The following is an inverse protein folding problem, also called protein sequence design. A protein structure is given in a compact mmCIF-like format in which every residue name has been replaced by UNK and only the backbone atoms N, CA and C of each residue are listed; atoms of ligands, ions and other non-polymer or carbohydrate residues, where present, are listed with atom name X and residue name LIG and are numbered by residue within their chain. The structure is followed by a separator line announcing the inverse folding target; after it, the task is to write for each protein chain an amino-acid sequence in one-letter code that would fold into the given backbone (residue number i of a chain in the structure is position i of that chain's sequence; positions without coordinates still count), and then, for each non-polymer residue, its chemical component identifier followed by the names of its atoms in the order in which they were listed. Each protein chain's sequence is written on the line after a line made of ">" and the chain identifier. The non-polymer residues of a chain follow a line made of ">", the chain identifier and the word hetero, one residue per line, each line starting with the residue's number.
data_IF_347674737528
#
_entry.id   IF_347674737528
#
_cell.length_a   1.000
_cell.length_b   1.000
_cell.length_c   1.000
_cell.angle_alpha   90.00
_cell.angle_beta   90.00
_cell.angle_gamma   90.00
#
_symmetry.space_group_name_H-M   'P 1'
#
loop_
_entity.id
_entity.type
_entity.pdbx_description
1 polymer ?
#
# COMPACT_ATOMS: atom_id res chain seq x y z
N UNK A 1 23.91 12.30 17.44
CA UNK A 1 22.51 11.90 17.29
C UNK A 1 22.45 10.22 17.84
N UNK A 2 21.41 10.42 18.57
CA UNK A 2 20.91 9.42 19.19
C UNK A 2 20.03 8.22 17.68
N UNK A 3 20.68 6.96 17.21
CA UNK A 3 20.18 6.57 16.32
C UNK A 3 19.20 5.98 16.61
N UNK A 4 18.44 5.20 17.59
CA UNK A 4 17.13 4.87 18.11
C UNK A 4 15.76 6.39 17.62
N UNK A 5 16.48 7.54 17.53
CA UNK A 5 15.55 8.89 17.49
C UNK A 5 15.47 9.00 15.95
N UNK A 6 16.30 8.77 15.28
CA UNK A 6 16.50 8.99 14.08
C UNK A 6 15.83 7.71 13.21
N UNK A 7 15.40 6.13 13.93
CA UNK A 7 14.87 5.18 12.98
C UNK A 7 13.69 5.27 13.64
N UNK A 8 12.83 6.13 15.04
CA UNK A 8 11.91 6.56 15.18
C UNK A 8 10.92 7.31 14.85
N UNK A 9 11.48 8.48 14.05
CA UNK A 9 11.05 9.46 13.35
C UNK A 9 10.62 8.82 11.88
N UNK A 10 11.70 8.17 11.51
CA UNK A 10 11.28 7.46 10.07
C UNK A 10 10.00 6.89 9.96
N UNK A 11 10.31 5.63 10.59
CA UNK A 11 9.01 4.51 11.61
C UNK A 11 7.77 5.36 11.43
N UNK A 12 7.98 7.03 12.32
CA UNK A 12 6.82 7.00 12.65
C UNK A 12 6.13 7.72 11.68
N UNK A 13 7.46 8.59 10.59
CA UNK A 13 6.76 9.47 9.40
C UNK A 13 6.20 8.39 8.17
N UNK A 14 6.47 6.98 7.78
CA UNK A 14 6.05 6.37 7.55
C UNK A 14 4.93 5.50 7.70
N UNK A 15 4.88 5.46 9.32
CA UNK A 15 3.58 4.77 9.59
C UNK A 15 2.52 6.15 9.62
N UNK A 16 2.29 7.28 9.39
CA UNK A 16 1.47 7.92 9.72
C UNK A 16 1.25 8.68 8.13
N UNK A 17 2.05 8.42 7.23
CA UNK A 17 1.86 8.95 5.88
C UNK A 17 1.10 8.03 5.46
N UNK A 18 0.87 6.81 5.81
CA UNK A 18 0.25 5.46 5.41
C UNK A 18 -1.16 5.70 5.56
N UNK A 19 -1.04 5.95 7.07
CA UNK A 19 -2.48 5.75 7.86
C UNK A 19 -3.41 7.37 6.93
N UNK A 20 -2.83 7.90 6.92
CA UNK A 20 -3.48 9.19 6.22
C UNK A 20 -3.96 8.62 4.50
N UNK A 21 -3.04 7.99 4.15
CA UNK A 21 -3.30 7.13 2.37
C UNK A 21 -4.49 6.67 2.43
N UNK A 22 -4.44 5.59 3.46
CA UNK A 22 -5.53 4.77 4.07
C UNK A 22 -7.10 4.96 4.60
N UNK A 23 -7.15 6.17 5.36
CA UNK A 23 -8.04 7.33 5.48
C UNK A 23 -9.76 7.08 5.20
N UNK A 24 -9.67 7.01 3.84
CA UNK A 24 -10.69 7.09 2.68
C UNK A 24 -11.28 5.54 2.65
N UNK A 25 -11.11 4.61 2.86
CA UNK A 25 -11.27 3.06 3.10
C UNK A 25 -12.82 3.21 3.34
N UNK A 26 -12.92 3.14 4.94
CA UNK A 26 -14.28 3.29 5.42
C UNK A 26 -15.27 4.48 5.11
N UNK A 27 -14.60 5.29 4.89
CA UNK A 27 -15.24 6.98 4.73
C UNK A 27 -16.26 6.84 3.35
N UNK A 28 -15.27 6.81 2.17
CA UNK A 28 -15.97 6.93 0.77
C UNK A 28 -17.17 6.27 0.40
N UNK A 29 -17.45 4.78 0.77
CA UNK A 29 -18.31 4.13 0.03
C UNK A 29 -19.44 4.63 0.72
N UNK A 30 -19.47 4.78 1.80
CA UNK A 30 -21.20 5.62 1.77
C UNK A 30 -21.32 6.57 1.01
N UNK A 31 -20.37 7.54 0.98
CA UNK A 31 -21.18 9.04 -0.10
C UNK A 31 -20.89 8.36 -1.24
N UNK A 32 -20.79 7.14 -2.27
CA UNK A 32 -20.95 7.24 -3.19
C UNK A 32 -21.94 6.50 -3.34
N UNK A 33 -23.04 5.85 -2.27
CA UNK A 33 -23.51 4.67 -2.20
C UNK A 33 -24.79 4.79 -2.92
N UNK A 34 -25.52 4.22 -3.88
CA UNK A 34 -26.81 4.00 -4.52
C UNK A 34 -27.91 4.88 -3.45
N UNK A 35 -28.52 5.84 -4.15
CA UNK A 35 -30.19 6.79 -3.39
C UNK A 35 -28.77 8.00 -2.80
N UNK A 36 -28.08 7.86 -2.30
CA UNK A 36 -26.84 8.90 -1.83
C UNK A 36 -26.38 10.08 -2.70
N UNK A 37 -27.21 11.16 -2.38
CA UNK A 37 -27.03 12.91 -3.18
C UNK A 37 -26.20 13.42 -2.12
N UNK A 38 -25.05 13.74 -3.00
CA UNK A 38 -23.62 14.49 -2.75
C UNK A 38 -23.42 15.51 -3.52
N UNK A 39 -22.69 16.68 -3.27
CA UNK A 39 -21.51 17.13 -4.27
C UNK A 39 -20.10 16.67 -4.78
N UNK A 40 -20.17 15.74 -4.40
CA UNK A 40 -18.60 14.57 -4.35
C UNK A 40 -19.64 13.78 -5.15
N UNK A 41 -20.37 13.04 -5.39
CA UNK A 41 -20.71 11.98 -6.30
C UNK A 41 -22.12 12.56 -7.44
N UNK A 42 -21.75 13.66 -7.63
CA UNK A 42 -22.71 14.35 -8.54
C UNK A 42 -21.42 15.39 -9.15
N UNK A 43 -20.80 14.75 -9.90
CA UNK A 43 -19.72 15.99 -10.82
C UNK A 43 -19.89 14.90 -12.35
N UNK A 44 -19.78 16.21 -13.21
CA UNK A 44 -19.93 16.21 -14.97
C UNK A 44 -20.81 15.53 -15.16
N UNK A 45 -22.03 15.06 -14.58
CA UNK A 45 -22.86 13.75 -14.59
C UNK A 45 -22.47 11.96 -15.06
N UNK A 46 -21.50 12.18 -13.95
CA UNK A 46 -20.77 10.70 -14.30
C UNK A 46 -21.29 10.05 -13.13
N UNK A 47 -21.20 8.37 -13.66
CA UNK A 47 -22.20 7.25 -12.28
C UNK A 47 -20.86 7.57 -10.61
N UNK A 48 -21.68 7.77 -9.62
CA UNK A 48 -21.36 7.68 -8.37
C UNK A 48 -20.01 6.27 -8.15
N UNK A 49 -20.14 5.04 -8.85
CA UNK A 49 -19.37 4.22 -8.78
C UNK A 49 -18.31 4.94 -9.29
N UNK A 50 -18.18 5.71 -10.63
CA UNK A 50 -17.06 5.74 -11.48
C UNK A 50 -16.56 6.55 -10.48
N UNK A 51 -17.14 8.13 -10.48
CA UNK A 51 -16.27 8.69 -9.52
C UNK A 51 -15.55 8.27 -8.21
N UNK A 52 -15.83 7.60 -7.39
CA UNK A 52 -15.85 6.58 -6.44
C UNK A 52 -14.45 5.92 -6.89
N UNK A 53 -14.38 5.22 -7.99
CA UNK A 53 -12.96 4.34 -8.76
C UNK A 53 -11.71 5.47 -8.75
N UNK A 54 -12.65 6.57 -9.37
CA UNK A 54 -11.06 7.50 -9.68
C UNK A 54 -10.62 8.37 -8.45
N UNK A 55 -11.48 8.31 -7.71
CA UNK A 55 -11.16 8.98 -6.29
C UNK A 55 -10.32 7.94 -5.26
N UNK A 56 -10.03 6.25 -5.46
CA UNK A 56 -9.44 5.47 -5.38
C UNK A 56 -8.53 5.67 -5.63
N UNK A 57 -8.18 6.16 -7.37
CA UNK A 57 -7.01 5.82 -7.70
C UNK A 57 -6.09 6.88 -7.63
N UNK A 58 -6.66 8.45 -7.59
CA UNK A 58 -5.57 9.26 -7.88
C UNK A 58 -4.67 9.87 -6.22
N UNK A 59 -5.09 9.04 -5.29
CA UNK A 59 -3.76 9.36 -4.29
C UNK A 59 -2.82 7.86 -4.70
N UNK A 60 -2.49 6.71 -5.14
CA UNK A 60 -1.74 5.72 -5.22
C UNK A 60 -1.06 6.53 -6.80
N UNK A 61 -1.65 7.10 -7.29
CA UNK A 61 -1.15 7.60 -8.72
C UNK A 61 -0.09 8.52 -8.24
N UNK A 62 -0.65 9.82 -7.47
CA UNK A 62 0.16 10.54 -6.70
C UNK A 62 1.85 9.79 -5.86
N UNK A 63 1.56 8.68 -5.26
CA UNK A 63 2.38 7.86 -4.75
C UNK A 63 3.49 7.41 -5.54
N UNK A 64 2.89 6.49 -6.27
CA UNK A 64 3.57 6.34 -7.25
C UNK A 64 5.15 6.93 -8.35
N UNK A 65 4.36 8.55 -8.17
CA UNK A 65 5.38 9.63 -8.75
C UNK A 65 6.06 9.79 -7.88
N UNK A 66 5.56 10.33 -7.05
CA UNK A 66 6.08 10.44 -5.61
C UNK A 66 7.23 9.90 -5.17
N UNK A 67 6.91 8.78 -4.98
CA UNK A 67 8.26 7.75 -4.89
C UNK A 67 9.13 7.74 -5.81
N UNK A 68 9.29 8.17 -6.99
CA UNK A 68 10.32 7.76 -8.01
C UNK A 68 10.64 8.99 -8.24
N UNK A 69 10.31 10.29 -7.96
CA UNK A 69 10.68 11.74 -7.51
C UNK A 69 11.73 12.06 -6.58
N UNK A 70 10.93 11.92 -5.28
CA UNK A 70 11.60 12.51 -4.22
C UNK A 70 12.84 11.54 -3.59
N UNK A 71 12.97 10.45 -4.26
CA UNK A 71 14.41 9.55 -3.67
C UNK A 71 15.59 10.70 -4.52
N UNK A 72 15.63 10.59 -5.70
CA UNK A 72 16.58 11.30 -6.48
C UNK A 72 16.60 12.77 -6.10
N UNK A 73 15.18 13.27 -5.45
CA UNK A 73 15.05 15.18 -5.40
C UNK A 73 15.97 14.89 -3.98
N UNK A 74 15.80 13.88 -3.16
CA UNK A 74 17.14 14.31 -1.46
C UNK A 74 17.41 13.80 -1.73
N UNK A 75 18.63 13.50 -2.44
CA UNK A 75 19.82 13.12 -3.01
C UNK A 75 20.25 13.82 -3.25
N UNK A 76 19.81 15.59 -4.06
CA UNK A 76 20.50 16.46 -4.65
C UNK A 76 20.08 17.35 -3.79
N UNK A 77 19.11 17.72 -3.04
CA UNK A 77 18.39 19.24 -1.89
C UNK A 77 18.91 18.74 -0.70
N UNK A 78 19.51 17.65 -0.43
CA UNK A 78 19.56 16.90 1.16
C UNK A 78 17.89 16.24 1.68
N UNK A 79 18.68 14.84 2.11
CA UNK A 79 17.18 14.20 3.06
C UNK A 79 16.34 15.13 3.79
N UNK A 80 16.85 16.21 4.74
CA UNK A 80 16.40 16.54 5.75
C UNK A 80 15.19 17.71 5.12
N UNK A 81 15.62 18.36 3.92
CA UNK A 81 14.65 19.27 3.65
C UNK A 81 13.40 18.82 2.96
N UNK A 82 13.73 17.59 2.14
CA UNK A 82 12.85 16.98 1.19
C UNK A 82 11.52 16.77 2.54
N UNK A 83 12.31 15.70 3.13
CA UNK A 83 11.34 14.63 4.22
C UNK A 83 10.38 16.05 5.22
N UNK A 84 10.99 16.85 5.35
CA UNK A 84 10.58 18.36 5.86
C UNK A 84 9.19 19.23 4.94
N UNK A 85 9.45 19.48 3.88
CA UNK A 85 8.63 19.36 3.12
C UNK A 85 7.84 18.60 2.66
N UNK A 86 7.79 17.49 2.08
CA UNK A 86 6.87 16.50 2.07
C UNK A 86 5.92 15.96 3.18
N UNK A 87 6.81 16.16 4.61
CA UNK A 87 5.47 15.73 5.71
C UNK A 87 4.74 17.05 5.99
N UNK A 88 5.11 18.61 5.94
CA UNK A 88 3.94 19.60 5.95
C UNK A 88 3.25 19.57 4.88
N UNK A 89 4.02 19.53 3.49
CA UNK A 89 2.58 19.47 2.40
C UNK A 89 1.88 18.27 2.45
N UNK A 90 1.92 16.91 2.76
CA UNK A 90 0.91 16.03 3.29
C UNK A 90 -0.13 16.41 4.49
N UNK A 91 0.52 16.82 5.75
CA UNK A 91 -0.02 17.18 6.42
C UNK A 91 -1.47 18.53 5.78
N UNK A 92 -0.73 19.65 5.24
CA UNK A 92 -1.49 20.43 4.13
C UNK A 92 -2.53 20.13 3.31
N UNK A 93 -2.07 19.09 2.38
CA UNK A 93 -2.98 17.82 1.82
C UNK A 93 -4.44 17.19 2.52
N UNK A 94 -3.64 16.80 3.60
CA UNK A 94 -5.17 16.07 4.21
C UNK A 94 -5.98 17.29 4.99
N UNK A 95 -5.54 18.60 5.61
CA UNK A 95 -6.57 19.42 5.58
C UNK A 95 -7.26 20.07 4.44
N UNK A 96 -6.64 19.90 3.17
CA UNK A 96 -7.37 20.39 1.55
C UNK A 96 -8.31 19.33 1.77
N UNK A 97 -7.98 17.85 1.89
CA UNK A 97 -9.17 16.86 1.69
C UNK A 97 -10.35 16.99 2.99
N UNK A 98 -10.09 17.17 4.32
CA UNK A 98 -11.16 17.84 5.16
C UNK A 98 -12.03 18.78 4.51
N UNK A 99 -10.87 19.87 4.18
CA UNK A 99 -12.44 20.93 3.67
C UNK A 99 -12.75 20.52 1.79
N UNK A 100 -12.46 19.69 1.21
CA UNK A 100 -13.03 19.36 -0.05
C UNK A 100 -14.18 18.21 0.64
N UNK A 101 -14.37 17.89 1.76
CA UNK A 101 -15.30 17.10 2.47
C UNK A 101 -16.67 17.56 2.73
N UNK A 102 -16.03 18.90 2.89
CA UNK A 102 -17.00 19.61 4.08
C UNK A 102 -17.65 21.06 3.19
N UNK A 103 -16.83 20.99 1.79
CA UNK A 103 -16.98 21.78 0.74
C UNK A 103 -17.93 20.95 -0.34
N UNK A 104 -17.95 19.43 0.19
CA UNK A 104 -18.92 18.53 -0.51
C UNK A 104 -18.18 18.68 -2.36
N UNK A 105 -17.06 19.09 -2.33
CA UNK A 105 -16.02 19.29 -4.13
C UNK A 105 -15.45 18.24 -4.43
N UNK A 106 -16.06 17.28 -5.21
CA UNK A 106 -14.93 16.85 -5.94
C UNK A 106 -13.95 16.79 -6.68
N UNK A 107 -13.77 17.99 -7.26
CA UNK A 107 -12.27 18.71 -7.81
C UNK A 107 -11.37 18.82 -7.17
N UNK A 108 -11.67 19.46 -5.55
CA UNK A 108 -11.09 19.77 -4.76
C UNK A 108 -10.37 18.74 -3.79
N UNK A 109 -11.61 17.74 -4.03
CA UNK A 109 -10.97 16.26 -3.17
C UNK A 109 -9.71 15.50 -3.94
N UNK A 110 -10.21 15.08 -5.32
CA UNK A 110 -8.98 15.11 -6.52
C UNK A 110 -7.87 15.59 -6.42
N UNK A 111 -7.90 16.86 -6.26
CA UNK A 111 -6.55 17.49 -6.53
C UNK A 111 -5.86 17.35 -5.04
N UNK A 112 -6.40 17.37 -3.91
CA UNK A 112 -6.23 16.97 -2.50
C UNK A 112 -5.68 16.31 -2.50
N UNK A 113 -6.05 15.37 -2.98
CA UNK A 113 -5.80 13.69 -2.74
C UNK A 113 -4.51 13.11 -3.43
N UNK A 114 -4.34 13.92 -4.60
CA UNK A 114 -3.10 13.94 -6.04
C UNK A 114 -2.09 14.41 -5.28
N UNK A 115 -1.94 15.22 -4.67
CA UNK A 115 -0.70 15.96 -4.15
C UNK A 115 -0.18 15.09 -2.56
N UNK A 116 -1.31 15.28 -1.69
CA UNK A 116 -1.30 14.67 -0.60
C UNK A 116 -0.81 13.15 -1.55
N UNK A 117 -1.04 11.99 -1.95
CA UNK A 117 -0.36 10.80 -2.38
C UNK A 117 1.65 11.46 -2.82
N UNK A 118 1.39 12.06 -3.58
CA UNK A 118 2.56 12.57 -4.47
C UNK A 118 3.89 12.97 -3.25
N UNK A 119 3.25 13.80 -2.22
CA UNK A 119 4.19 13.81 -1.17
C UNK A 119 4.50 12.99 -0.25
N UNK A 120 3.39 12.16 0.14
CA UNK A 120 3.69 10.32 0.68
C UNK A 120 4.30 9.55 -0.37
N UNK A 121 5.14 9.67 -0.91
CA UNK A 121 5.87 9.43 -1.99
C UNK A 121 7.30 9.13 -0.99
N UNK A 122 7.32 9.67 0.22
CA UNK A 122 8.77 10.07 0.78
C UNK A 122 9.42 9.17 1.59
N UNK A 123 8.39 7.80 1.54
CA UNK A 123 9.24 6.72 1.72
C UNK A 123 10.37 6.43 1.19
N UNK A 124 10.56 6.85 -0.33
CA UNK A 124 11.78 6.13 -0.51
C UNK A 124 12.55 7.20 -0.22
N UNK A 125 12.90 7.86 -0.01
CA UNK A 125 13.37 9.08 1.23
C UNK A 125 14.30 8.68 2.55
N UNK A 126 13.17 8.19 3.34
CA UNK A 126 12.96 7.67 4.30
C UNK A 126 14.36 6.63 4.28
N UNK A 127 13.91 5.36 3.44
CA UNK A 127 14.56 4.44 3.09
C UNK A 127 16.34 4.71 2.75
N UNK A 128 16.52 5.52 2.21
CA UNK A 128 17.84 6.12 1.32
C UNK A 128 18.54 6.52 2.55
N UNK A 129 17.94 7.46 3.28
CA UNK A 129 18.32 8.37 4.27
C UNK A 129 18.44 7.15 6.05
N UNK A 130 17.89 6.18 5.87
CA UNK A 130 18.05 4.89 6.63
C UNK A 130 19.85 4.12 6.27
N UNK A 131 19.76 3.89 5.26
CA UNK A 131 20.58 3.58 4.64
C UNK A 131 21.82 4.21 4.17
N UNK A 132 21.85 5.06 4.30
CA UNK A 132 23.14 6.20 4.23
C UNK A 132 23.98 6.40 5.42
N UNK A 133 22.99 6.48 6.29
CA UNK A 133 23.74 6.21 8.33
C UNK A 133 23.79 5.18 8.94
N UNK A 134 23.25 4.10 8.37
CA UNK A 134 23.11 2.66 9.18
C UNK A 134 24.05 1.73 7.99
N UNK A 135 24.78 0.80 9.30
CA UNK A 135 25.44 -0.12 8.28
C UNK A 135 25.42 -1.91 9.10
N UNK A 136 25.76 -2.83 8.86
CA UNK A 136 25.45 -4.08 8.98
C UNK A 136 24.08 -4.36 9.05
N UNK A 137 24.10 -5.18 10.78
CA UNK A 137 22.72 -5.52 11.22
C UNK A 137 21.51 -4.16 11.82
N UNK A 138 22.22 -3.72 12.48
CA UNK A 138 21.70 -2.01 12.44
C UNK A 138 20.71 -1.41 11.12
N UNK A 139 21.29 -1.37 10.00
CA UNK A 139 20.86 -0.86 8.83
C UNK A 139 19.66 -1.98 8.57
N UNK A 140 19.87 -3.57 8.32
CA UNK A 140 19.12 -4.79 8.18
C UNK A 140 17.71 -4.33 9.10
N UNK A 141 17.73 -4.35 10.10
CA UNK A 141 17.05 -4.33 11.54
C UNK A 141 15.49 -3.21 11.16
N UNK A 142 17.07 -1.57 10.77
CA UNK A 142 16.21 -0.46 10.82
C UNK A 142 15.17 -0.36 9.24
N UNK A 143 15.41 -0.90 8.60
CA UNK A 143 14.72 -0.98 7.16
C UNK A 143 13.88 -1.88 7.42
N UNK A 144 13.66 -2.95 7.83
CA UNK A 144 12.45 -3.88 8.49
C UNK A 144 11.52 -3.12 9.27
N UNK A 145 11.84 -2.56 10.40
CA UNK A 145 11.09 -1.72 10.84
C UNK A 145 10.48 -0.77 10.39
N UNK A 146 11.23 -0.32 9.61
CA UNK A 146 10.55 1.07 8.33
C UNK A 146 9.04 0.51 7.04
N UNK A 147 9.67 -1.09 6.88
CA UNK A 147 8.48 -1.81 6.37
C UNK A 147 7.50 -1.82 7.14
N UNK A 148 7.59 -2.76 8.21
CA UNK A 148 6.48 -2.78 9.41
C UNK A 148 5.65 -1.77 9.53
N UNK A 149 6.29 -0.91 9.24
CA UNK A 149 5.64 0.81 9.99
C UNK A 149 4.81 1.26 8.57
N UNK A 150 5.32 0.69 7.44
CA UNK A 150 4.02 1.42 6.37
C UNK A 150 3.12 -0.10 6.41
N UNK A 151 3.04 -1.21 6.63
CA UNK A 151 2.14 -2.06 6.24
C UNK A 151 1.32 -1.76 7.77
N UNK A 152 1.31 -1.03 8.64
CA UNK A 152 0.92 -1.24 10.18
C UNK A 152 -0.04 -0.16 9.79
N UNK A 153 0.71 0.77 8.94
CA UNK A 153 -0.12 2.04 8.50
C UNK A 153 -1.40 1.78 7.87
N UNK A 154 -1.41 1.10 7.11
CA UNK A 154 -2.45 0.44 5.97
C UNK A 154 -3.32 -0.53 6.60
N UNK A 155 -3.18 -0.91 7.82
CA UNK A 155 -3.96 -1.61 8.54
C UNK A 155 -4.74 -0.16 10.03
N UNK A 156 -3.99 0.36 10.26
CA UNK A 156 -4.28 1.25 11.35
C UNK A 156 -5.41 2.28 10.68
N UNK A 157 -5.12 3.01 9.66
CA UNK A 157 -5.48 3.63 9.16
C UNK A 157 -7.14 3.82 8.83
N UNK A 158 -8.23 2.63 8.52
CA UNK A 158 -9.32 2.31 8.50
C UNK A 158 -9.86 2.11 10.09
N UNK A 159 -9.06 1.74 11.04
CA UNK A 159 -9.24 1.36 12.18
C UNK A 159 -9.71 3.03 12.66
N UNK A 160 -8.77 4.07 12.60
CA UNK A 160 -8.42 5.64 13.21
C UNK A 160 -9.57 6.10 12.50
N UNK A 161 -10.16 5.91 11.29
CA UNK A 161 -11.24 6.76 10.53
C UNK A 161 -12.39 6.29 11.14
N UNK A 162 -12.58 4.48 11.31
CA UNK A 162 -13.65 4.41 11.70
C UNK A 162 -13.93 4.93 13.46
N UNK A 163 -13.06 4.70 13.84
CA UNK A 163 -13.58 5.49 15.81
C UNK A 163 -13.52 6.82 15.65
N UNK A 164 -12.32 7.59 14.86
CA UNK A 164 -12.93 9.00 14.42
C UNK A 164 -13.57 9.37 13.93
N UNK A 165 -14.62 8.76 12.98
CA UNK A 165 -15.81 9.39 12.10
C UNK A 165 -17.08 9.62 13.22
N UNK A 166 -17.05 9.18 14.68
CA UNK A 166 -18.15 9.26 15.59
C UNK A 166 -18.11 10.50 15.86
N UNK A 167 -16.90 11.48 16.00
CA UNK A 167 -16.54 12.89 15.76
C UNK A 167 -16.96 13.94 14.74
N UNK A 168 -17.20 13.18 13.64
CA UNK A 168 -17.28 14.17 12.59
C UNK A 168 -16.65 13.19 11.50
N UNK A 169 -17.11 13.46 9.73
CA UNK A 169 -16.50 12.70 8.50
C UNK A 169 -15.04 13.43 8.37
N UNK A 170 -15.23 14.41 8.62
CA UNK A 170 -13.70 15.34 8.82
C UNK A 170 -12.30 14.87 9.81
N UNK A 171 -13.11 14.69 11.14
CA UNK A 171 -11.99 14.70 11.69
C UNK A 171 -10.95 13.69 11.81
N UNK A 172 -10.69 12.39 10.74
CA UNK A 172 -9.91 11.66 10.56
C UNK A 172 -8.83 12.53 9.93
N UNK A 173 -9.22 13.39 9.06
CA UNK A 173 -7.81 13.94 8.68
C UNK A 173 -7.30 15.35 8.96
N UNK A 174 -8.45 15.91 9.84
CA UNK A 174 -7.58 16.84 11.01
C UNK A 174 -6.42 16.49 12.12
N UNK A 175 -7.10 14.98 12.15
CA UNK A 175 -5.98 14.28 13.14
C UNK A 175 -4.86 13.83 12.36
N UNK A 176 -4.73 12.99 10.90
CA UNK A 176 -3.54 13.03 10.44
C UNK A 176 -2.63 14.30 10.09
N UNK A 177 -3.55 15.31 9.77
CA UNK A 177 -2.86 16.39 9.25
C UNK A 177 -2.10 17.12 10.95
N UNK A 178 -2.46 17.13 12.07
CA UNK A 178 -1.80 17.56 13.53
C UNK A 178 -0.97 16.46 13.80
N UNK A 179 -0.88 15.21 13.28
CA UNK A 179 0.16 13.67 13.60
C UNK A 179 1.20 14.09 12.95
N UNK A 180 1.34 14.49 11.11
CA UNK A 180 1.81 15.06 10.64
C UNK A 180 2.99 15.74 10.30
N UNK A 181 1.94 17.23 11.53
CA UNK A 181 3.04 18.37 11.66
C UNK A 181 4.33 17.93 12.91
N UNK A 182 3.34 17.18 14.14
CA UNK A 182 4.31 16.86 14.89
C UNK A 182 5.04 16.06 14.65
N UNK A 183 4.95 14.98 13.79
CA UNK A 183 6.41 14.35 12.87
C UNK A 183 7.39 15.04 12.34
N UNK A 184 6.63 15.92 11.71
CA UNK A 184 7.60 16.97 11.12
C UNK A 184 8.63 17.74 11.62
N UNK A 185 7.97 18.28 13.08
CA UNK A 185 8.51 19.10 14.28
C UNK A 185 9.37 17.52 14.58
N UNK A 186 9.09 16.69 14.96
CA UNK A 186 10.47 15.54 15.42
C UNK A 186 11.80 15.56 13.95
N UNK A 187 11.26 15.43 13.09
CA UNK A 187 12.41 15.01 11.95
C UNK A 187 12.97 16.40 11.75
N UNK A 188 12.72 17.73 12.16
CA UNK A 188 13.09 19.13 12.38
C UNK A 188 14.26 19.22 13.41
N UNK A 189 13.50 18.38 14.62
CA UNK A 189 14.75 18.40 15.96
C UNK A 189 15.53 17.26 15.57
N UNK A 190 15.23 16.12 15.03
CA UNK A 190 16.59 15.19 14.86
C UNK A 190 17.40 14.85 13.95
N UNK A 191 16.94 15.43 12.74
CA UNK A 191 17.84 15.32 11.53
C UNK A 191 18.38 16.49 11.56
N UNK A 192 19.77 16.30 11.57
CA UNK A 192 20.97 17.58 11.03
C UNK A 192 20.70 17.74 9.57
N UNK A 193 20.93 19.55 9.09
CA UNK A 193 21.45 19.81 8.17
C UNK A 193 22.22 19.36 7.40
N UNK A 194 22.10 18.65 6.34
CA UNK A 194 23.31 18.26 5.22
C UNK A 194 23.83 19.16 4.44
N UNK A 195 24.70 19.45 3.81
CA UNK A 195 25.25 20.27 2.43
C UNK A 195 24.34 19.35 1.63
N UNK A 196 23.92 19.93 0.06
CA UNK A 196 22.85 19.10 -0.85
C UNK A 196 24.90 18.65 -1.24
N UNK A 197 23.89 17.54 -1.52
CA UNK A 197 25.33 17.07 -2.76
C UNK A 197 25.88 17.98 -4.16
N UNK A 198 26.93 17.94 -4.60
CA UNK A 198 27.45 18.82 -5.72
C UNK A 198 26.97 17.64 -7.01
N UNK A 199 26.18 16.65 -6.71
CA UNK A 199 26.28 15.81 -8.34
C UNK A 199 25.89 16.72 -9.29
N UNK A 200 26.48 16.27 -10.09
CA UNK A 200 26.52 17.56 -11.44
C UNK A 200 25.63 16.63 -12.29
N UNK A 201 25.08 15.79 -12.15
CA UNK A 201 24.07 15.24 -13.04
C UNK A 201 22.45 15.33 -12.47
N UNK A 202 21.70 15.89 -13.45
CA UNK A 202 20.15 15.94 -13.25
C UNK A 202 19.62 14.89 -12.35
N UNK A 203 18.80 15.66 -11.49
CA UNK A 203 17.96 14.37 -10.45
C UNK A 203 16.85 13.86 -11.81
N UNK A 204 16.53 13.90 -12.49
CA UNK A 204 15.54 14.16 -13.44
C UNK A 204 16.35 12.68 -14.48
N UNK A 205 17.21 12.41 -14.97
CA UNK A 205 18.09 11.67 -15.58
C UNK A 205 18.34 10.67 -14.35
N UNK A 206 18.53 11.11 -13.28
CA UNK A 206 18.69 10.22 -11.53
C UNK A 206 17.62 8.78 -11.68
N UNK A 207 16.35 9.79 -11.72
CA UNK A 207 14.88 8.85 -11.47
C UNK A 207 15.13 8.43 -12.67
N UNK A 208 15.14 8.94 -14.47
CA UNK A 208 15.23 8.01 -15.25
C UNK A 208 16.40 7.06 -15.31
N UNK A 209 16.69 6.97 -14.91
CA UNK A 209 18.17 5.87 -15.40
C UNK A 209 18.20 4.54 -14.08
N UNK A 210 17.70 5.26 -13.12
CA UNK A 210 17.91 3.89 -11.78
C UNK A 210 16.38 3.56 -11.97
N UNK A 211 15.47 4.04 -12.27
CA UNK A 211 14.16 3.41 -12.18
C UNK A 211 14.16 1.71 -11.89
N UNK A 212 13.46 1.39 -11.08
CA UNK A 212 12.80 -0.12 -10.54
C UNK A 212 12.67 -1.00 -11.92
N UNK A 213 12.10 -0.50 -12.60
CA UNK A 213 11.72 -1.39 -14.18
C UNK A 213 12.57 -1.62 -14.95
N UNK A 214 13.87 -1.38 -14.67
CA UNK A 214 15.52 -1.52 -15.26
C UNK A 214 15.25 -3.32 -14.94
N UNK A 215 14.83 -3.39 -13.85
CA UNK A 215 15.06 -5.02 -13.19
C UNK A 215 13.98 -6.17 -14.12
N UNK A 216 13.16 -5.39 -15.19
CA UNK A 216 12.46 -6.62 -15.75
C UNK A 216 12.98 -7.02 -16.69
N UNK A 217 14.09 -6.47 -17.48
CA UNK A 217 15.43 -7.35 -18.30
C UNK A 217 15.74 -8.20 -17.75
N UNK A 218 15.30 -8.97 -16.33
CA UNK A 218 15.91 -9.95 -15.75
C UNK A 218 15.01 -10.81 -15.70
N UNK A 219 15.04 -12.01 -16.49
CA UNK A 219 13.61 -13.07 -16.59
C UNK A 219 12.77 -13.36 -15.23
N UNK A 220 13.73 -13.84 -14.27
CA UNK A 220 13.33 -14.34 -13.09
C UNK A 220 12.94 -13.00 -12.25
N UNK A 221 13.44 -11.86 -12.50
CA UNK A 221 12.70 -10.40 -11.78
C UNK A 221 11.39 -9.94 -12.42
N UNK A 222 11.28 -10.19 -13.89
CA UNK A 222 10.10 -9.80 -14.68
C UNK A 222 8.92 -11.06 -14.45
N UNK A 223 9.28 -12.45 -13.85
CA UNK A 223 8.44 -13.27 -13.18
C UNK A 223 8.15 -13.05 -12.38
N UNK A 224 8.76 -12.39 -10.94
CA UNK A 224 8.36 -12.02 -10.06
C UNK A 224 7.52 -10.72 -9.63
N UNK A 225 8.02 -9.78 -11.08
CA UNK A 225 7.05 -9.01 -11.23
C UNK A 225 5.54 -9.17 -11.35
N UNK A 226 5.32 -10.11 -12.69
CA UNK A 226 4.12 -10.39 -12.78
C UNK A 226 3.39 -11.17 -11.64
N UNK A 227 3.98 -12.31 -11.24
CA UNK A 227 3.62 -13.20 -9.85
C UNK A 227 2.64 -12.31 -9.20
N UNK A 228 3.55 -11.22 -8.88
CA UNK A 228 3.63 -10.57 -7.58
C UNK A 228 2.26 -9.06 -8.10
N UNK A 229 2.65 -8.74 -8.99
CA UNK A 229 1.39 -8.00 -9.82
C UNK A 229 -0.06 -8.26 -9.63
N UNK A 230 -0.12 -9.76 -10.47
CA UNK A 230 -1.20 -10.28 -10.03
C UNK A 230 -2.15 -10.77 -8.69
N UNK A 231 -0.76 -11.28 -7.93
CA UNK A 231 -1.04 -11.69 -6.55
C UNK A 231 -1.60 -10.12 -6.19
N UNK A 232 -1.04 -9.03 -6.42
CA UNK A 232 -1.12 -7.79 -5.41
C UNK A 232 -2.65 -7.11 -5.90
N UNK A 233 -2.97 -7.16 -7.45
CA UNK A 233 -4.11 -6.81 -7.80
C UNK A 233 -5.40 -7.47 -7.41
N UNK A 234 -5.02 -9.15 -7.37
CA UNK A 234 -6.40 -9.37 -6.78
C UNK A 234 -6.91 -9.39 -5.19
N UNK A 235 -5.80 -8.74 -4.49
CA UNK A 235 -5.80 -8.38 -3.28
C UNK A 235 -6.58 -7.20 -3.13
N UNK A 236 -6.19 -6.68 -3.72
CA UNK A 236 -6.45 -4.88 -4.29
C UNK A 236 -7.80 -4.34 -4.25
N UNK A 237 -8.24 -5.62 -5.31
CA UNK A 237 -9.39 -5.69 -5.50
C UNK A 237 -10.18 -6.18 -3.97
N UNK A 238 -10.07 -7.28 -3.70
CA UNK A 238 -10.76 -7.43 -2.56
C UNK A 238 -10.64 -5.83 -1.62
N UNK A 239 -10.07 -4.90 -0.72
CA UNK A 239 -9.28 -4.37 0.04
C UNK A 239 -9.62 -3.08 -0.41
N UNK A 240 -10.23 -2.71 -1.60
CA UNK A 240 -10.73 -1.71 -2.26
C UNK A 240 -12.43 -1.61 -2.58
N UNK A 241 -12.77 -2.64 -2.85
CA UNK A 241 -14.32 -3.05 -2.78
C UNK A 241 -14.82 -3.75 -1.80
N UNK A 242 -14.51 -4.02 -0.87
CA UNK A 242 -15.19 -5.34 0.35
C UNK A 242 -15.70 -4.17 1.20
N UNK A 243 -15.52 -2.91 1.28
CA UNK A 243 -16.45 -1.84 2.05
C UNK A 243 -17.26 -1.45 1.23
N UNK A 244 -17.63 -1.14 -0.06
CA UNK A 244 -18.43 -1.26 -1.17
C UNK A 244 -19.64 -2.11 -1.12
N UNK A 245 -19.08 -3.55 -0.94
CA UNK A 245 -19.66 -4.79 -0.79
C UNK A 245 -20.72 -4.91 0.55
N UNK A 246 -19.73 -4.20 1.78
CA UNK A 246 -20.70 -4.50 2.93
C UNK A 246 -21.18 -3.12 2.84
N UNK A 247 -21.74 -2.09 2.13
CA UNK A 247 -22.49 -0.90 1.78
C UNK A 247 -23.89 -1.80 1.53
N UNK A 248 -23.53 -2.55 0.40
CA UNK A 248 -24.69 -3.00 -0.71
C UNK A 248 -25.45 -4.22 -0.23
N UNK A 249 -24.46 -5.10 0.55
CA UNK A 249 -25.20 -6.66 0.93
C UNK A 249 -25.91 -6.23 2.37
N UNK A 250 -25.31 -6.04 3.31
CA UNK A 250 -26.01 -6.10 4.50
C UNK A 250 -25.92 -4.63 4.95
N UNK A 251 -26.26 -3.57 3.93
CA UNK A 251 -25.96 -2.15 4.12
C UNK A 251 -25.77 -1.37 5.64
N UNK A 252 -24.77 -1.80 5.33
CA UNK A 252 -23.63 -1.58 6.50
C UNK A 252 -23.22 0.01 6.24
N UNK A 253 -23.34 0.98 7.51
CA UNK A 253 -22.67 2.44 7.04
C UNK A 253 -21.24 2.40 7.90
N UNK A 254 -20.38 3.62 7.53
CA UNK A 254 -19.18 3.85 7.85
C UNK A 254 -18.45 2.81 9.35
N UNK A 255 -19.47 2.64 10.37
CA UNK A 255 -19.20 2.33 11.40
C UNK A 255 -19.00 0.58 11.50
N UNK A 256 -20.16 0.14 10.54
CA UNK A 256 -19.86 -1.37 10.58
C UNK A 256 -18.87 -2.03 9.70
N UNK A 257 -18.67 -1.13 8.54
CA UNK A 257 -17.41 -1.24 7.59
C UNK A 257 -16.48 -1.26 8.48
N UNK A 258 -16.15 0.04 9.47
CA UNK A 258 -14.91 0.16 10.56
C UNK A 258 -14.88 -1.18 11.44
N UNK A 259 -15.69 -1.69 11.87
CA UNK A 259 -15.92 -2.57 13.16
C UNK A 259 -15.22 -4.13 12.13
N UNK A 260 -15.71 -4.22 10.85
CA UNK A 260 -15.37 -5.74 10.38
C UNK A 260 -13.72 -5.35 9.91
N UNK A 261 -13.71 -4.55 9.76
CA UNK A 261 -12.31 -3.90 9.21
C UNK A 261 -11.75 -4.70 10.24
N UNK A 262 -11.69 -3.90 11.36
CA UNK A 262 -11.25 -3.97 13.23
C UNK A 262 -10.59 -4.93 13.31
N UNK A 263 -11.80 -6.50 13.30
CA UNK A 263 -11.69 -7.84 13.37
C UNK A 263 -11.18 -8.35 12.33
N UNK A 264 -11.09 -7.85 10.78
CA UNK A 264 -9.94 -8.58 9.94
C UNK A 264 -8.88 -7.73 10.67
N UNK A 265 -7.97 -6.57 10.77
CA UNK A 265 -6.95 -6.36 11.43
C UNK A 265 -6.21 -6.80 12.68
N UNK A 266 -7.35 -7.42 13.58
CA UNK A 266 -6.54 -8.22 15.01
C UNK A 266 -6.64 -9.30 14.91
N UNK A 267 -7.43 -9.75 13.22
CA UNK A 267 -6.93 -11.24 12.94
C UNK A 267 -5.42 -11.20 12.48
N UNK A 268 -5.18 -10.46 11.62
CA UNK A 268 -3.71 -10.06 10.80
C UNK A 268 -3.01 -10.19 11.63
N UNK A 269 -2.60 -9.03 12.48
CA UNK A 269 -2.34 -8.60 13.54
C UNK A 269 -1.59 -10.26 14.04
N UNK A 270 -2.26 -10.47 14.85
CA UNK A 270 -2.25 -12.10 15.91
C UNK A 270 -2.09 -13.10 14.60
N UNK A 271 -2.43 -13.00 13.76
CA UNK A 271 -1.11 -14.02 12.79
C UNK A 271 0.19 -13.76 12.43
N UNK A 272 0.40 -12.64 12.65
CA UNK A 272 1.63 -12.22 11.93
C UNK A 272 2.70 -12.12 12.69
N UNK A 273 1.95 -12.42 14.58
CA UNK A 273 2.91 -12.21 15.79
C UNK A 273 3.31 -14.21 15.80
N UNK A 274 2.25 -15.10 14.84
CA UNK A 274 2.85 -16.03 15.12
C UNK A 274 3.65 -16.79 13.27
N UNK A 275 3.36 -16.08 12.44
CA UNK A 275 3.74 -16.15 11.33
C UNK A 275 5.31 -16.30 11.37
N UNK A 276 6.22 -15.74 12.16
CA UNK A 276 7.67 -15.43 12.06
C UNK A 276 8.12 -16.85 12.25
N UNK A 277 7.61 -17.78 13.26
CA UNK A 277 7.92 -18.87 12.97
C UNK A 277 8.83 -19.96 11.90
N UNK A 278 10.03 -20.52 12.13
CA UNK A 278 10.55 -21.33 11.28
C UNK A 278 9.52 -22.13 11.06
N UNK A 279 8.74 -22.18 9.56
CA UNK A 279 8.25 -23.42 9.46
C UNK A 279 9.22 -24.56 8.32
N UNK A 280 8.81 -25.67 7.84
CA UNK A 280 9.81 -26.75 7.33
C UNK A 280 9.15 -26.48 5.92
N UNK A 281 10.03 -26.28 4.63
CA UNK A 281 9.49 -26.40 3.67
C UNK A 281 9.81 -25.43 2.70
N UNK A 282 9.66 -25.02 1.46
CA UNK A 282 10.02 -24.48 0.07
C UNK A 282 9.28 -23.00 0.76
N UNK A 283 9.61 -22.12 0.75
CA UNK A 283 8.71 -20.97 1.04
C UNK A 283 7.54 -20.43 -0.38
N UNK A 284 8.54 -20.38 -0.93
CA UNK A 284 7.35 -20.31 -2.68
C UNK A 284 6.25 -21.27 -2.72
N UNK A 285 6.48 -22.16 -2.32
CA UNK A 285 5.28 -23.43 -2.11
C UNK A 285 4.44 -22.93 -1.18
N UNK A 286 4.75 -23.04 -0.01
CA UNK A 286 4.39 -22.33 0.95
C UNK A 286 3.02 -21.35 0.54
N UNK A 287 3.98 -20.29 0.16
CA UNK A 287 2.99 -19.26 -0.31
C UNK A 287 1.82 -18.96 -0.93
N UNK A 288 2.16 -20.03 -1.92
CA UNK A 288 0.96 -20.51 -2.81
C UNK A 288 -0.14 -21.07 -2.42
N UNK A 289 0.31 -22.33 -1.22
CA UNK A 289 -0.80 -22.65 -1.00
C UNK A 289 -1.31 -21.57 -0.35
N UNK A 290 -1.13 -20.45 0.67
CA UNK A 290 -2.28 -19.20 1.35
C UNK A 290 -2.44 -18.43 0.31
N UNK A 291 -1.77 -18.18 -0.82
CA UNK A 291 -2.51 -17.40 -2.06
C UNK A 291 -3.59 -18.28 -2.47
N UNK A 292 -4.19 -19.61 -2.86
CA UNK A 292 -4.97 -20.08 -2.94
C UNK A 292 -6.20 -20.09 -2.18
N UNK A 293 -5.86 -19.95 -1.01
CA UNK A 293 -6.31 -19.94 0.45
C UNK A 293 -7.30 -18.52 0.23
N UNK A 294 -6.33 -17.50 -0.05
CA UNK A 294 -7.16 -16.13 -0.15
C UNK A 294 -7.97 -15.98 -1.58
N UNK A 295 -7.55 -16.52 -2.43
CA UNK A 295 -8.01 -16.67 -3.71
C UNK A 295 -9.70 -16.95 -3.54
N UNK A 296 -9.53 -18.34 -2.21
CA UNK A 296 -10.93 -18.93 -2.21
C UNK A 296 -11.97 -17.84 -0.97
N UNK A 297 -11.57 -17.00 -0.36
CA UNK A 297 -12.04 -16.20 0.43
C UNK A 297 -12.41 -15.52 -0.50
N UNK A 298 -11.87 -14.63 -1.27
CA UNK A 298 -12.18 -13.56 -1.91
C UNK A 298 -13.41 -14.07 -2.65
N UNK A 299 -13.32 -15.38 -3.34
CA UNK A 299 -14.50 -16.04 -3.97
C UNK A 299 -15.74 -16.28 -3.33
N UNK A 300 -15.58 -16.76 -1.93
CA UNK A 300 -16.48 -16.77 -0.89
C UNK A 300 -17.42 -15.97 -0.78
N UNK A 301 -16.64 -14.40 -0.58
CA UNK A 301 -16.96 -13.54 -0.22
C UNK A 301 -17.70 -12.90 -1.13
N UNK A 302 -17.37 -13.15 -2.92
CA UNK A 302 -18.34 -12.20 -3.94
C UNK A 302 -19.99 -13.45 -4.21
N UNK A 303 -19.19 -14.87 -3.77
CA UNK A 303 -20.54 -15.61 -3.94
C UNK A 303 -21.62 -16.15 -2.61
N UNK A 304 -21.49 -15.00 -1.80
CA UNK A 304 -22.19 -15.06 -0.04
C UNK A 304 -23.15 -13.87 0.11
N UNK A 305 -23.72 -14.78 1.10
CA UNK A 305 -24.84 -13.86 1.67
C UNK A 305 -23.98 -13.02 2.79
N UNK A 306 -24.73 -11.71 3.37
CA UNK A 306 -24.08 -10.80 4.60
C UNK A 306 -23.15 -11.50 5.46
N UNK A 307 -23.59 -12.81 6.37
CA UNK A 307 -22.79 -13.10 7.79
C UNK A 307 -22.04 -13.99 6.62
N UNK A 308 -22.18 -14.83 5.96
CA UNK A 308 -20.63 -15.74 4.94
C UNK A 308 -19.87 -14.36 4.53
N UNK A 309 -20.38 -13.50 3.98
CA UNK A 309 -19.12 -12.72 3.53
C UNK A 309 -18.27 -11.84 4.39
N UNK A 310 -18.95 -11.50 5.12
CA UNK A 310 -18.09 -11.24 6.91
C UNK A 310 -17.24 -11.75 7.31
N UNK A 311 -18.05 -13.07 7.93
CA UNK A 311 -16.84 -13.98 7.93
C UNK A 311 -15.70 -14.26 7.33
N UNK A 312 -15.73 -13.86 5.95
CA UNK A 312 -14.86 -14.47 4.98
C UNK A 312 -13.82 -13.72 4.90
N UNK A 313 -14.32 -12.06 4.86
CA UNK A 313 -13.30 -10.98 5.04
C UNK A 313 -12.51 -11.18 6.50
N UNK A 314 -13.18 -10.91 7.07
CA UNK A 314 -12.64 -11.81 9.02
C UNK A 314 -11.13 -12.50 8.83
N UNK A 315 -12.01 -14.02 7.96
CA UNK A 315 -10.63 -14.85 8.11
C UNK A 315 -9.88 -14.79 7.44
N UNK A 316 -10.29 -13.50 6.14
CA UNK A 316 -8.83 -13.59 4.68
C UNK A 316 -7.55 -12.94 5.81
N UNK A 317 -7.78 -12.34 6.48
CA UNK A 317 -6.39 -12.03 7.50
C UNK A 317 -5.67 -13.18 7.68
N UNK A 318 -5.95 -14.45 8.01
CA UNK A 318 -5.06 -15.07 8.27
C UNK A 318 -3.76 -15.58 7.11
N UNK A 319 -4.33 -16.14 6.40
CA UNK A 319 -3.64 -16.64 4.45
C UNK A 319 -2.92 -15.32 4.16
N UNK A 320 -3.12 -14.06 3.63
CA UNK A 320 -3.33 -13.02 3.65
C UNK A 320 -1.90 -12.56 3.73
N UNK A 321 -1.74 -12.49 5.79
CA UNK A 321 -0.85 -12.31 6.65
C UNK A 321 0.75 -12.91 6.14
N UNK A 322 0.22 -14.57 6.22
CA UNK A 322 0.83 -15.21 6.15
C UNK A 322 1.83 -15.33 4.47
N UNK A 323 1.13 -15.26 3.92
CA UNK A 323 1.78 -14.79 2.53
C UNK A 323 2.77 -13.45 2.03
N UNK A 324 2.36 -12.05 3.25
CA UNK A 324 3.17 -11.27 3.61
C UNK A 324 4.18 -11.39 4.08
N UNK A 325 4.44 -12.04 4.98
CA UNK A 325 5.47 -12.49 5.89
C UNK A 325 6.88 -13.36 4.94
N UNK A 326 5.96 -14.64 4.04
CA UNK A 326 7.17 -15.24 3.15
C UNK A 326 7.62 -14.78 2.24
N UNK A 327 6.97 -13.72 1.11
CA UNK A 327 6.90 -13.59 -0.56
C UNK A 327 8.34 -12.27 0.02
N UNK A 328 7.79 -11.24 0.60
CA UNK A 328 9.32 -10.54 0.79
C UNK A 328 10.48 -10.85 1.17
N UNK A 329 10.42 -11.57 2.42
CA UNK A 329 11.75 -11.93 2.99
C UNK A 329 11.88 -12.88 1.62
N UNK A 330 11.50 -13.83 1.59
CA UNK A 330 11.95 -14.63 0.12
C UNK A 330 12.71 -14.34 -1.10
N UNK A 331 11.88 -12.72 -1.34
CA UNK A 331 12.75 -12.14 -2.28
C UNK A 331 14.10 -11.21 -2.13
N UNK A 332 14.08 -10.80 -1.09
CA UNK A 332 14.84 -10.10 -0.01
C UNK A 332 16.70 -11.39 -0.12
N UNK A 333 16.05 -12.05 -0.16
CA UNK A 333 17.22 -13.36 0.00
C UNK A 333 17.61 -13.87 -1.15
N UNK A 334 16.41 -14.38 -2.22
CA UNK A 334 17.00 -14.62 -3.28
C UNK A 334 17.51 -13.92 -4.33
N UNK A 335 17.11 -12.58 -4.40
CA UNK A 335 17.55 -11.68 -5.36
C UNK A 335 18.37 -10.11 -4.94
N UNK A 336 18.57 -10.89 -3.62
CA UNK A 336 19.62 -9.52 -2.74
C UNK A 336 20.84 -9.06 -3.84
N UNK A 337 20.92 -9.76 -4.54
CA UNK A 337 22.33 -9.54 -5.33
C UNK A 337 22.10 -8.57 -6.14
N UNK A 338 20.81 -8.34 -6.54
CA UNK A 338 20.46 -7.25 -7.48
C UNK A 338 20.06 -6.22 -7.03
N UNK A 339 20.25 -5.74 -5.51
CA UNK A 339 20.45 -4.91 -4.53
C UNK A 339 18.92 -4.79 -4.72
N UNK A 340 19.14 -5.35 -2.72
CA UNK A 340 17.72 -5.13 -1.99
C UNK A 340 16.98 -4.28 -2.40
N UNK A 341 17.36 -2.76 -2.06
CA UNK A 341 16.80 -1.97 -2.09
C UNK A 341 16.00 -1.12 -3.82
N UNK A 342 16.40 -2.12 -4.95
CA UNK A 342 15.71 -2.03 -5.71
C UNK A 342 14.61 -3.03 -6.18
N UNK A 343 14.68 -4.17 -5.24
CA UNK A 343 14.36 -5.67 -5.67
C UNK A 343 12.73 -4.95 -4.72
N UNK A 344 13.05 -4.25 -3.79
CA UNK A 344 12.25 -3.91 -2.75
C UNK A 344 10.97 -2.86 -3.35
N UNK A 345 11.99 -2.26 -3.90
CA UNK A 345 11.55 -0.90 -5.28
C UNK A 345 10.19 -1.58 -6.11
N UNK A 346 11.11 -2.46 -6.55
CA UNK A 346 9.95 -3.50 -7.65
C UNK A 346 8.93 -3.59 -6.97
N UNK A 347 8.54 -4.23 -6.02
CA UNK A 347 7.40 -4.43 -4.92
C UNK A 347 6.55 -3.72 -4.77
N UNK A 348 7.06 -2.52 -4.63
CA UNK A 348 6.65 -1.30 -3.85
C UNK A 348 5.87 -0.41 -5.73
N UNK A 349 7.17 -0.55 -6.60
CA UNK A 349 5.73 -0.28 -7.76
C UNK A 349 4.72 -1.18 -7.99
N UNK A 350 4.95 -2.50 -7.62
CA UNK A 350 3.62 -3.46 -7.98
C UNK A 350 2.70 -3.06 -7.12
N UNK A 351 2.82 -2.49 -5.86
CA UNK A 351 1.65 -2.25 -5.31
C UNK A 351 0.85 -0.73 -5.23
N UNK A 352 1.58 0.38 -5.60
CA UNK A 352 1.03 1.39 -6.07
C UNK A 352 0.29 1.11 -8.12
N UNK A 353 0.71 -0.09 -8.68
CA UNK A 353 0.63 0.06 -10.02
C UNK A 353 -0.99 -0.51 -9.81
N UNK A 354 -0.99 -1.86 -8.81
CA UNK A 354 -2.14 -2.55 -8.80
C UNK A 354 -3.58 -1.75 -8.12
N UNK A 355 -3.32 -0.84 -7.59
CA UNK A 355 -4.46 0.13 -6.67
C UNK A 355 -5.03 1.06 -8.12
N UNK A 356 -4.02 1.15 -8.60
CA UNK A 356 -4.39 2.30 -9.91
C UNK A 356 -5.21 1.44 -11.02
N UNK A 357 -4.31 -0.04 -10.91
CA UNK A 357 -5.02 -0.96 -12.09
C UNK A 357 -6.61 -1.03 -11.79
N UNK A 358 -6.84 -1.56 -10.51
CA UNK A 358 -8.05 -2.14 -9.77
C UNK A 358 -9.04 -0.89 -9.71
N UNK A 359 -8.67 -0.01 -9.06
CA UNK A 359 -9.77 1.12 -8.97
C UNK A 359 -9.79 1.29 -9.84
N UNK A 360 -9.44 1.52 -10.99
CA UNK A 360 -10.28 1.52 -12.43
C UNK A 360 -10.70 0.90 -13.04
N UNK A 361 -10.77 -0.51 -13.46
CA UNK A 361 -11.07 -1.47 -13.08
C UNK A 361 -12.30 -2.03 -12.47
N UNK A 362 -12.14 -1.68 -11.64
CA UNK A 362 -13.28 -2.00 -10.58
C UNK A 362 -14.36 -0.77 -10.96
N UNK A 363 -14.32 0.66 -11.09
CA UNK A 363 -15.00 1.69 -11.15
C UNK A 363 -15.87 0.85 -12.27
N UNK A 364 -15.45 0.66 -12.96
CA UNK A 364 -16.01 0.27 -14.30
C UNK A 364 -17.11 -0.77 -13.86
N UNK A 365 -16.26 -2.24 -13.73
CA UNK A 365 -16.98 -3.49 -13.14
C UNK A 365 -18.27 -3.10 -12.71
N UNK A 366 -18.20 -2.19 -11.20
CA UNK A 366 -18.98 -1.93 -10.31
C UNK A 366 -20.31 -1.39 -10.72
N UNK A 367 -20.01 -0.84 -12.21
CA UNK A 367 -21.65 -0.16 -12.52
C UNK A 367 -22.25 -1.26 -13.02
N UNK A 368 -21.77 -2.48 -12.78
CA UNK A 368 -23.09 -3.64 -12.90
C UNK A 368 -22.90 -4.63 -12.22
N UNK A 369 -22.25 -5.25 -11.48
CA UNK A 369 -22.32 -5.62 -10.06
C UNK A 369 -20.83 -5.90 -9.44
N UNK A 370 -21.02 -4.97 -8.05
CA UNK A 370 -19.77 -4.88 -7.17
C UNK A 370 -19.04 -6.52 -6.98
N UNK A 371 -19.62 -7.51 -6.97
CA UNK A 371 -19.43 -9.05 -6.98
C UNK A 371 -18.56 -9.14 -8.34
N UNK A 372 -18.47 -8.49 -9.88
CA UNK A 372 -17.50 -8.94 -10.67
C UNK A 372 -15.90 -8.71 -10.18
N UNK A 373 -16.10 -7.34 -9.25
CA UNK A 373 -14.50 -7.12 -8.95
C UNK A 373 -13.64 -7.90 -8.17
N UNK A 374 -14.41 -8.68 -7.35
CA UNK A 374 -14.37 -9.72 -6.28
C UNK A 374 -13.82 -11.10 -7.17
N UNK A 375 -14.96 -11.23 -7.98
CA UNK A 375 -14.15 -12.05 -8.98
C UNK A 375 -13.18 -12.64 -9.63
N UNK A 376 -13.21 -11.17 -10.25
CA UNK A 376 -11.98 -10.89 -10.71
C UNK A 376 -10.57 -10.60 -9.80
N UNK A 377 -10.55 -10.41 -8.95
CA UNK A 377 -9.45 -10.35 -7.70
C UNK A 377 -9.21 -11.61 -7.47
N UNK A 378 -10.26 -12.49 -7.24
CA UNK A 378 -10.33 -14.34 -6.41
C UNK A 378 -9.08 -15.13 -7.68
N UNK A 379 -10.06 -14.71 -9.07
CA UNK A 379 -9.30 -14.80 -10.06
C UNK A 379 -7.95 -14.66 -10.30
N UNK A 380 -7.43 -13.62 -10.06
CA UNK A 380 -6.31 -12.81 -10.54
C UNK A 380 -5.40 -13.47 -9.27
N UNK A 381 -5.42 -13.47 -8.19
CA UNK A 381 -4.89 -14.02 -7.07
C UNK A 381 -4.66 -15.97 -7.48
N UNK A 382 -5.90 -16.52 -7.48
CA UNK A 382 -5.60 -17.81 -8.01
C UNK A 382 -4.88 -18.53 -8.86
N UNK A 383 -4.58 -17.50 -10.36
CA UNK A 383 -3.76 -17.58 -11.25
C UNK A 383 -2.30 -16.99 -10.81
N UNK A 384 -2.26 -16.54 -10.14
CA UNK A 384 -1.06 -15.54 -9.04
C UNK A 384 -0.52 -17.64 -8.59
N UNK A 385 -1.21 -17.72 -7.54
CA UNK A 385 -0.67 -19.02 -7.17
C UNK A 385 0.07 -19.95 -8.30
N UNK A 386 -1.30 -20.22 -8.74
CA UNK A 386 -1.09 -21.26 -10.26
C UNK A 386 0.21 -20.95 -10.69
N UNK A 387 0.80 -19.96 -10.85
CA UNK A 387 1.86 -19.66 -11.79
C UNK A 387 3.29 -19.69 -11.10
N UNK A 388 2.79 -19.24 -9.82
CA UNK A 388 3.89 -19.92 -8.35
C UNK A 388 4.62 -21.35 -8.59
N UNK A 389 3.96 -22.16 -9.09
CA UNK A 389 4.15 -23.28 -9.29
C UNK A 389 5.30 -23.53 -10.47
N UNK A 390 4.49 -23.51 -11.59
CA UNK A 390 5.23 -23.43 -12.54
C UNK A 390 6.86 -22.83 -12.72
N UNK A 391 6.49 -21.94 -11.71
CA UNK A 391 7.80 -20.37 -11.52
C UNK A 391 8.55 -21.00 -11.16
N UNK A 392 8.53 -22.10 -9.59
CA UNK A 392 9.22 -22.89 -9.23
C UNK A 392 9.96 -23.89 -9.87
N UNK A 393 9.44 -24.50 -10.47
CA UNK A 393 10.07 -26.05 -11.34
C UNK A 393 11.08 -25.40 -12.40
N UNK A 394 10.40 -24.35 -13.04
CA UNK A 394 11.33 -23.90 -13.67
C UNK A 394 12.93 -23.28 -13.05
N UNK A 395 12.82 -22.67 -11.99
CA UNK A 395 14.17 -22.17 -11.31
C UNK A 395 15.10 -23.18 -10.23
N UNK A 396 14.29 -24.62 -9.66
CA UNK A 396 14.44 -26.09 -9.78
C UNK A 396 15.52 -26.54 -10.89
N UNK A 397 14.80 -26.53 -12.06
CA UNK A 397 15.65 -27.60 -12.97
C UNK A 397 16.73 -26.72 -13.51
N UNK A 398 16.68 -24.98 -13.55
CA UNK A 398 17.89 -24.29 -13.89
C UNK A 398 19.13 -24.33 -12.96
N UNK A 399 18.86 -24.21 -10.85
CA UNK A 399 19.70 -24.27 -10.28
C UNK A 399 20.21 -26.20 -10.31
N UNK A 400 19.88 -26.82 -11.03
CA UNK A 400 20.27 -28.57 -11.47
C UNK A 400 21.27 -28.45 -12.29
N UNK A 401 20.87 -27.92 -13.52
CA UNK A 401 21.59 -27.89 -14.48
C UNK A 401 23.31 -26.84 -14.41
N UNK A 402 22.94 -25.45 -13.17
CA UNK A 402 24.04 -25.25 -12.66
C UNK A 402 25.28 -25.70 -11.92
N UNK A 403 24.52 -26.35 -11.11
CA UNK A 403 24.91 -27.32 -9.80
C UNK A 403 25.70 -28.67 -10.39
N UNK A 404 25.05 -28.62 -11.92
CA UNK A 404 26.08 -30.34 -12.74
C UNK A 404 27.12 -29.65 -13.88
N UNK A 405 27.32 -28.36 -13.47
CA UNK A 405 28.58 -27.84 -14.61
C UNK A 405 29.69 -27.76 -13.62
N UNK A 406 30.81 -28.90 -13.97
CA UNK A 406 32.10 -29.26 -12.92
C UNK A 406 32.95 -27.59 -13.41
#
# INVERSE_FOLDING_TARGET
>A
MKTPLLISAACLLALLSTIGASLPYPILPPLFAAGVSNGLNQFLGLPPKLLFGLALTINPLGLLIGSALLGPMSDRYGRRPVLLITAVGAAVGHAATACALLLESYPLFIVARFITGLLEGNGSVARAMLADRLSGDLRRKALSWLNGAFYMGWLAGPLVAGVTLAWGLTVPFWIAMAALLLVALLVAMVLPNEAPSLATTSWWQVARDRHSLNLLREPNLRNLFIVTLAYTCGVTAFYEFYPLWLVEVPGFGARGIAWTTAAMCAVMTTTTMFAGRPFEGEPLLRARRFAFVTASLIALLAASNAWVGIAAIVLYGIPHSIYNAIVPNWCAERFGAHGQGAVMGLISTTFCLANIIMALVGAVLTLIDTRLILVLGAALTAWSAWRMQSWHAAMASKDKLEGALP
#
